data_IF_879327509221
#
_entry.id   IF_879327509221
#
_cell.length_a   1.000
_cell.length_b   1.000
_cell.length_c   1.000
_cell.angle_alpha   90.00
_cell.angle_beta   90.00
_cell.angle_gamma   90.00
#
_symmetry.space_group_name_H-M   'P 1'
#
loop_
_entity.id
_entity.type
_entity.pdbx_description
1 polymer ?
#
# COMPACT_ATOMS: atom_id res chain seq x y z
N UNK A 1 6.05 -61.58 3.91
CA UNK A 1 6.76 -60.19 3.90
C UNK A 1 6.91 -59.54 2.51
N UNK A 2 5.72 -58.48 2.87
CA UNK A 2 5.68 -57.82 1.54
C UNK A 2 6.46 -56.70 1.18
N UNK A 3 7.07 -56.92 0.12
CA UNK A 3 7.58 -55.97 -0.14
C UNK A 3 7.36 -54.87 -0.89
N UNK A 4 7.93 -53.86 0.08
CA UNK A 4 7.32 -52.70 0.01
C UNK A 4 8.83 -51.22 -0.43
N UNK A 5 8.92 -52.00 -1.53
CA UNK A 5 9.89 -51.30 -2.66
C UNK A 5 8.89 -50.30 -3.24
N UNK A 6 8.19 -49.60 -2.77
CA UNK A 6 7.37 -48.69 -3.88
C UNK A 6 8.65 -47.65 -4.39
N UNK A 7 9.00 -47.82 -5.69
CA UNK A 7 9.48 -46.88 -6.34
C UNK A 7 9.68 -45.77 -6.50
N UNK A 8 8.82 -44.74 -5.84
CA UNK A 8 8.75 -43.77 -5.68
C UNK A 8 9.14 -42.48 -6.92
N UNK A 9 10.02 -42.99 -7.31
CA UNK A 9 10.29 -42.52 -8.59
C UNK A 9 9.38 -43.10 -10.25
N UNK A 10 9.03 -41.48 -10.52
CA UNK A 10 7.94 -41.63 -12.21
C UNK A 10 8.83 -42.71 -12.78
N UNK A 11 8.00 -43.49 -13.43
CA UNK A 11 8.37 -44.10 -14.47
C UNK A 11 8.45 -43.82 -15.53
N UNK A 12 9.32 -44.39 -16.15
CA UNK A 12 9.86 -43.83 -17.95
C UNK A 12 7.99 -43.92 -18.68
N UNK A 13 7.28 -45.19 -18.29
CA UNK A 13 5.71 -45.11 -18.94
C UNK A 13 4.96 -44.17 -18.70
N UNK A 14 5.40 -42.98 -17.36
CA UNK A 14 4.28 -42.36 -17.02
C UNK A 14 4.28 -41.03 -17.47
N UNK A 15 5.43 -41.07 -18.81
CA UNK A 15 5.79 -39.84 -19.44
C UNK A 15 5.51 -40.62 -21.15
N UNK A 16 3.95 -40.17 -21.57
CA UNK A 16 3.63 -40.65 -22.69
C UNK A 16 4.15 -39.60 -23.91
N UNK A 17 4.59 -40.64 -24.98
CA UNK A 17 4.75 -39.31 -26.45
C UNK A 17 4.18 -39.38 -27.42
N UNK A 18 2.47 -40.11 -27.14
CA UNK A 18 2.07 -40.49 -27.78
C UNK A 18 0.82 -39.58 -28.23
N UNK A 19 0.85 -38.89 -27.69
CA UNK A 19 -0.17 -37.60 -27.25
C UNK A 19 -1.22 -37.15 -28.59
N UNK A 20 -2.00 -37.31 -28.80
CA UNK A 20 -3.02 -36.39 -30.28
C UNK A 20 -2.93 -34.61 -30.21
N UNK A 21 -2.46 -34.30 -31.08
CA UNK A 21 -2.16 -32.64 -30.99
C UNK A 21 -3.43 -31.88 -30.58
N UNK A 22 -4.52 -32.43 -30.01
CA UNK A 22 -5.70 -32.07 -28.99
C UNK A 22 -5.09 -32.15 -27.95
N UNK A 23 -4.74 -33.38 -27.39
CA UNK A 23 -4.07 -33.54 -26.23
C UNK A 23 -3.19 -32.45 -25.83
N UNK A 24 -2.00 -32.28 -26.70
CA UNK A 24 -0.84 -31.60 -26.73
C UNK A 24 -1.05 -30.09 -26.53
N UNK A 25 -2.04 -29.63 -27.52
CA UNK A 25 -2.98 -28.00 -27.44
C UNK A 25 -3.35 -27.99 -25.97
N UNK A 26 -4.25 -28.62 -25.21
CA UNK A 26 -4.68 -28.91 -24.10
C UNK A 26 -3.96 -28.53 -23.29
N UNK A 27 -2.78 -29.50 -22.89
CA UNK A 27 -1.78 -29.34 -21.76
C UNK A 27 -1.19 -28.03 -22.10
N UNK A 28 -0.18 -27.67 -23.27
CA UNK A 28 -0.15 -25.96 -23.46
C UNK A 28 -0.77 -25.28 -23.14
N UNK A 29 -2.26 -25.13 -23.57
CA UNK A 29 -3.23 -23.79 -23.13
C UNK A 29 -3.37 -23.94 -21.72
N UNK A 30 -3.40 -25.50 -20.86
CA UNK A 30 -3.20 -25.18 -19.35
C UNK A 30 -2.17 -25.02 -18.54
N UNK A 31 -0.95 -24.91 -19.43
CA UNK A 31 0.39 -24.55 -18.57
C UNK A 31 0.46 -23.03 -19.07
N UNK A 32 0.22 -22.43 -20.27
CA UNK A 32 0.12 -20.70 -20.80
C UNK A 32 -1.12 -20.54 -19.51
N UNK A 33 -1.79 -21.08 -19.17
CA UNK A 33 -3.01 -20.63 -18.37
C UNK A 33 -2.76 -19.95 -17.03
N UNK A 34 -1.64 -21.25 -16.40
CA UNK A 34 -1.20 -21.11 -15.19
C UNK A 34 0.13 -20.04 -15.18
N UNK A 35 0.68 -19.74 -15.95
CA UNK A 35 2.18 -18.69 -16.10
C UNK A 35 1.01 -18.08 -16.04
N UNK A 36 0.51 -17.23 -16.75
CA UNK A 36 -0.61 -15.90 -17.15
C UNK A 36 -0.83 -15.99 -15.74
N UNK A 37 -1.71 -16.63 -14.65
CA UNK A 37 -2.39 -16.40 -13.65
C UNK A 37 -0.86 -15.84 -12.43
N UNK A 38 0.38 -16.21 -12.33
CA UNK A 38 1.27 -16.03 -12.17
C UNK A 38 1.89 -14.77 -12.67
N UNK A 39 1.97 -14.38 -13.67
CA UNK A 39 2.70 -13.32 -14.13
C UNK A 39 1.42 -11.76 -13.81
N UNK A 40 0.33 -12.15 -13.95
CA UNK A 40 -0.73 -11.24 -13.58
C UNK A 40 -0.76 -10.52 -12.13
N UNK A 41 -0.53 -11.86 -11.24
CA UNK A 41 -0.13 -11.26 -10.06
C UNK A 41 1.22 -10.91 -9.98
N UNK A 42 2.32 -10.99 -10.69
CA UNK A 42 3.34 -10.36 -10.27
C UNK A 42 3.24 -9.22 -10.87
N UNK A 43 2.86 -8.35 -12.17
CA UNK A 43 3.10 -7.53 -12.14
C UNK A 43 1.85 -6.79 -11.85
N UNK A 44 0.82 -6.89 -11.46
CA UNK A 44 -0.08 -6.02 -10.52
C UNK A 44 -0.26 -5.21 -10.13
N UNK A 45 0.99 -5.02 -8.99
CA UNK A 45 1.41 -3.65 -8.03
C UNK A 45 2.21 -2.88 -8.94
N UNK A 46 2.78 -3.20 -10.63
CA UNK A 46 3.34 -2.50 -11.46
C UNK A 46 2.37 -1.97 -12.03
N UNK A 47 1.32 -2.48 -12.10
CA UNK A 47 -0.25 -2.01 -12.99
C UNK A 47 -0.36 -0.89 -12.38
N UNK A 48 -0.48 -1.02 -10.98
CA UNK A 48 -1.11 0.22 -10.44
C UNK A 48 -0.62 1.35 -10.26
N UNK A 49 1.09 1.12 -10.06
CA UNK A 49 1.57 2.10 -10.26
C UNK A 49 1.92 2.99 -11.16
N UNK A 50 1.60 2.17 -12.73
CA UNK A 50 1.14 2.76 -14.04
C UNK A 50 0.09 3.53 -14.24
N UNK A 51 -1.37 2.85 -13.92
CA UNK A 51 -1.88 4.01 -13.44
C UNK A 51 -1.86 5.01 -13.25
N UNK A 52 -1.33 4.89 -11.52
CA UNK A 52 -1.63 6.01 -10.74
C UNK A 52 -0.79 7.05 -11.01
N UNK A 53 0.60 6.72 -11.90
CA UNK A 53 1.57 7.65 -12.55
C UNK A 53 0.69 8.33 -14.11
N UNK A 54 0.11 7.70 -14.88
CA UNK A 54 -0.90 8.29 -15.77
C UNK A 54 -1.77 9.13 -15.52
N UNK A 55 -2.94 8.66 -14.30
CA UNK A 55 -3.40 9.21 -13.76
C UNK A 55 -3.26 10.93 -12.98
N UNK A 56 -1.97 11.10 -12.82
CA UNK A 56 -1.36 11.56 -12.20
C UNK A 56 -1.14 13.03 -13.14
N UNK A 57 -0.38 12.41 -13.84
CA UNK A 57 0.20 13.42 -14.69
C UNK A 57 -0.59 14.13 -15.97
N UNK A 58 -2.09 13.03 -15.96
CA UNK A 58 -3.26 13.86 -16.71
C UNK A 58 -4.00 14.44 -16.04
N UNK A 59 -4.11 14.62 -14.53
CA UNK A 59 -4.62 15.40 -13.80
C UNK A 59 -6.11 14.60 -13.62
N UNK A 60 -6.24 13.45 -13.68
CA UNK A 60 -7.22 12.54 -13.23
C UNK A 60 -7.21 11.67 -12.10
N UNK A 61 -5.81 11.84 -11.29
CA UNK A 61 -5.83 11.48 -9.92
C UNK A 61 -7.04 12.15 -8.89
N UNK A 62 -7.82 11.72 -8.12
CA UNK A 62 -8.83 12.07 -6.85
C UNK A 62 -7.66 12.71 -6.09
N UNK A 63 -5.90 12.79 -6.08
CA UNK A 63 -5.09 13.70 -5.21
C UNK A 63 -4.59 14.72 -6.13
N UNK A 64 -4.63 14.30 -7.62
CA UNK A 64 -4.21 15.57 -8.50
C UNK A 64 -5.02 15.96 -9.99
N UNK A 65 -6.65 16.71 -8.73
CA UNK A 65 -7.40 17.56 -9.94
C UNK A 65 -6.68 18.00 -10.93
N UNK A 66 -5.31 18.28 -10.79
CA UNK A 66 -5.03 19.43 -12.23
C UNK A 66 -3.51 18.67 -12.55
N UNK A 67 -3.43 18.85 -13.64
CA UNK A 67 -1.73 18.51 -14.34
C UNK A 67 -0.71 18.32 -13.53
N UNK A 68 -0.02 17.68 -12.71
CA UNK A 68 1.13 17.83 -12.18
C UNK A 68 2.19 17.20 -12.33
N UNK A 69 3.35 18.07 -12.77
CA UNK A 69 4.51 18.46 -13.31
C UNK A 69 5.06 17.06 -12.53
N UNK A 70 6.06 15.97 -13.42
CA UNK A 70 7.04 15.15 -12.35
C UNK A 70 7.97 15.69 -11.72
N UNK A 71 7.93 15.05 -10.74
CA UNK A 71 8.85 16.03 -9.58
C UNK A 71 8.38 17.06 -9.12
N UNK A 72 7.50 17.68 -8.91
CA UNK A 72 6.21 18.38 -8.22
C UNK A 72 5.39 17.50 -7.38
N UNK A 73 5.29 18.20 -6.25
CA UNK A 73 4.20 17.91 -4.91
C UNK A 73 2.86 18.23 -5.34
N UNK A 74 2.18 16.92 -5.30
CA UNK A 74 0.68 17.01 -4.97
C UNK A 74 0.11 17.39 -3.59
N UNK A 75 -0.29 18.32 -3.04
CA UNK A 75 -0.47 18.07 -1.40
C UNK A 75 -2.00 18.30 -0.68
N UNK A 76 -2.24 17.14 -0.29
CA UNK A 76 -3.64 16.66 0.38
C UNK A 76 -3.57 18.14 1.60
N UNK A 77 -4.25 18.75 1.93
CA UNK A 77 -4.14 20.22 2.65
C UNK A 77 -5.07 20.00 3.93
N UNK A 78 -6.17 19.29 3.74
CA UNK A 78 -6.90 18.72 4.79
C UNK A 78 -7.10 17.83 5.14
N UNK A 79 -7.88 17.55 5.85
CA UNK A 79 -8.34 15.63 6.29
C UNK A 79 -9.19 15.62 5.14
N UNK A 80 -9.06 13.99 5.18
CA UNK A 80 -10.57 13.27 4.18
C UNK A 80 -11.96 13.73 5.00
N UNK A 81 -12.91 13.69 3.77
CA UNK A 81 -14.12 13.58 4.66
C UNK A 81 -14.72 12.97 3.81
N UNK A 82 -16.19 12.47 4.51
CA UNK A 82 -17.28 11.76 3.94
C UNK A 82 -17.57 11.76 2.36
N UNK A 83 -17.36 12.93 1.71
CA UNK A 83 -16.91 13.10 0.24
C UNK A 83 -15.18 12.63 -0.39
N UNK A 84 -14.69 12.21 0.21
CA UNK A 84 -13.44 11.72 -0.36
C UNK A 84 -13.65 10.18 -0.82
N UNK A 85 -13.66 10.26 -2.18
CA UNK A 85 -13.95 8.57 -3.17
C UNK A 85 -12.73 7.87 -2.29
N UNK A 86 -12.13 7.85 -2.02
CA UNK A 86 -10.96 6.77 -1.47
C UNK A 86 -11.34 5.71 -1.06
N UNK A 87 -10.72 4.64 -0.69
CA UNK A 87 -10.97 3.22 0.39
C UNK A 87 -10.21 3.46 1.70
N UNK A 88 -10.73 3.36 3.05
CA UNK A 88 -10.13 3.65 4.17
C UNK A 88 -9.11 4.93 4.18
N UNK A 89 -9.82 5.93 4.03
CA UNK A 89 -8.89 7.46 3.88
C UNK A 89 -8.73 7.62 5.35
N UNK A 90 -7.86 8.53 4.93
CA UNK A 90 -6.87 8.55 6.69
C UNK A 90 -7.30 9.72 7.28
N UNK A 91 -7.37 10.37 8.25
CA UNK A 91 -7.53 11.32 9.00
C UNK A 91 -6.36 11.86 9.95
N UNK A 92 -5.45 11.31 9.99
CA UNK A 92 -4.30 11.50 10.79
C UNK A 92 -3.51 12.42 10.44
N UNK A 93 -3.30 12.38 9.40
CA UNK A 93 -1.84 13.09 8.61
C UNK A 93 -2.21 13.66 7.32
N UNK A 94 -1.38 14.78 7.43
CA UNK A 94 -1.30 15.53 5.62
C UNK A 94 -0.48 14.22 4.90
N UNK A 95 -1.00 14.60 3.69
CA UNK A 95 -0.51 13.60 2.36
C UNK A 95 0.02 14.63 1.12
N UNK A 96 1.33 14.15 0.81
CA UNK A 96 1.66 14.45 -0.57
C UNK A 96 1.96 13.44 -1.53
N UNK A 97 2.24 13.82 -2.61
CA UNK A 97 2.40 12.56 -3.81
C UNK A 97 3.60 13.30 -4.38
N UNK A 98 4.15 12.44 -5.42
CA UNK A 98 5.00 12.77 -6.49
C UNK A 98 5.67 11.67 -7.16
N UNK A 99 5.89 11.62 -8.08
CA UNK A 99 6.54 10.82 -9.29
C UNK A 99 8.14 11.20 -9.26
N UNK A 100 8.70 10.03 -10.14
CA UNK A 100 9.86 10.66 -10.71
C UNK A 100 9.76 9.56 -11.75
N UNK A 101 10.95 10.03 -12.68
CA UNK A 101 11.26 8.92 -13.80
C UNK A 101 12.48 9.18 -14.15
N UNK A 102 13.44 8.69 -13.26
CA UNK A 102 15.11 8.62 -12.81
C UNK A 102 15.87 8.25 -13.82
N UNK A 103 15.64 7.55 -14.88
CA UNK A 103 16.10 7.04 -16.77
C UNK A 103 16.23 8.70 -16.92
N UNK A 104 15.23 9.76 -17.22
CA UNK A 104 15.04 10.56 -18.03
C UNK A 104 15.58 12.12 -17.34
N UNK A 105 15.54 12.22 -15.32
CA UNK A 105 15.27 13.07 -14.80
C UNK A 105 16.58 13.12 -14.26
N UNK A 106 17.80 11.59 -13.78
CA UNK A 106 18.82 11.34 -12.98
C UNK A 106 19.26 11.28 -12.08
N UNK A 107 19.68 11.77 -10.81
CA UNK A 107 19.43 11.64 -9.56
C UNK A 107 19.03 12.70 -9.08
N UNK A 108 18.45 12.80 -7.39
CA UNK A 108 16.71 13.95 -7.39
C UNK A 108 16.83 13.64 -6.16
N UNK A 109 17.83 15.20 -5.53
CA UNK A 109 17.49 15.42 -4.20
C UNK A 109 16.49 16.11 -3.93
N UNK A 110 16.34 15.04 -2.76
CA UNK A 110 15.17 14.69 -1.41
C UNK A 110 15.65 16.11 -0.32
N UNK A 111 15.48 17.41 -0.42
CA UNK A 111 15.26 18.06 0.86
C UNK A 111 14.03 17.94 2.23
N UNK A 112 14.43 17.44 3.50
CA UNK A 112 13.10 17.44 4.41
C UNK A 112 13.63 18.42 5.63
N UNK A 113 13.07 19.02 5.60
CA UNK A 113 13.06 20.51 6.70
C UNK A 113 12.83 19.66 8.17
N UNK A 114 13.54 19.97 9.14
CA UNK A 114 13.66 19.79 10.74
C UNK A 114 12.17 19.39 11.17
N UNK A 115 11.39 18.59 11.31
CA UNK A 115 10.22 18.51 12.07
C UNK A 115 10.53 17.54 13.43
N UNK A 116 10.70 17.98 14.45
CA UNK A 116 10.99 17.80 15.96
C UNK A 116 10.43 17.45 16.67
N UNK A 117 8.98 17.99 16.43
CA UNK A 117 7.67 17.53 17.79
C UNK A 117 6.71 16.46 17.35
N UNK A 118 6.68 15.86 15.76
CA UNK A 118 5.64 14.91 15.51
C UNK A 118 6.45 13.68 14.65
N UNK A 119 5.44 12.45 14.43
CA UNK A 119 5.60 11.84 13.25
C UNK A 119 5.75 12.51 12.08
N UNK A 120 6.04 12.28 10.94
CA UNK A 120 6.48 12.28 9.72
C UNK A 120 6.86 10.81 9.11
N UNK A 121 7.14 10.84 7.51
CA UNK A 121 7.63 10.14 6.56
C UNK A 121 7.53 10.52 5.32
N UNK A 122 8.68 10.22 4.26
CA UNK A 122 8.52 10.20 2.91
C UNK A 122 8.78 8.79 2.45
N UNK A 123 7.76 7.96 2.14
CA UNK A 123 7.68 6.26 1.59
C UNK A 123 9.14 7.14 0.41
N UNK A 124 9.47 5.97 -0.04
CA UNK A 124 10.35 5.62 -1.68
C UNK A 124 9.29 4.46 -1.63
N UNK A 125 8.77 4.68 -3.60
CA UNK A 125 8.02 3.35 -3.53
C UNK A 125 8.68 3.26 -4.84
N UNK A 126 9.26 1.90 -5.32
CA UNK A 126 9.26 1.51 -6.84
C UNK A 126 8.38 1.49 -7.55
N UNK A 127 8.62 0.95 -8.93
CA UNK A 127 6.97 0.71 -9.69
C UNK A 127 6.48 -0.66 -9.49
N UNK A 128 6.96 -1.51 -8.64
CA UNK A 128 6.10 -2.29 -7.86
C UNK A 128 5.45 -2.29 -6.25
N UNK A 129 5.84 -1.06 -6.29
CA UNK A 129 5.31 -0.46 -5.02
C UNK A 129 5.57 -1.13 -3.99
N UNK A 130 6.91 -1.30 -4.00
CA UNK A 130 7.79 -1.97 -2.44
C UNK A 130 8.72 -1.08 -1.92
N UNK A 131 8.47 -0.54 -0.42
CA UNK A 131 9.09 0.22 0.12
C UNK A 131 10.95 0.52 -0.53
N UNK A 132 11.72 0.79 -0.84
CA UNK A 132 12.92 0.20 -0.72
C UNK A 132 13.45 1.44 0.27
N UNK A 133 12.72 2.65 0.48
CA UNK A 133 13.40 3.22 1.71
C UNK A 133 11.93 4.46 2.34
N UNK A 134 12.55 4.48 3.72
CA UNK A 134 11.67 5.62 4.34
C UNK A 134 12.19 6.44 4.87
N UNK A 135 12.13 7.77 4.61
CA UNK A 135 12.55 8.53 6.09
C UNK A 135 11.50 8.99 7.23
N UNK A 136 11.70 8.94 7.68
CA UNK A 136 11.04 8.74 9.09
C UNK A 136 11.91 9.48 10.28
N UNK A 137 11.03 9.30 11.90
CA UNK A 137 12.13 9.36 12.78
C UNK A 137 12.73 7.82 13.00
N UNK A 138 12.06 7.15 12.57
CA UNK A 138 12.69 5.92 13.05
C UNK A 138 13.97 6.28 12.17
N UNK A 139 13.90 5.88 10.88
CA UNK A 139 15.19 5.78 10.63
C UNK A 139 16.43 7.06 10.27
N UNK A 140 15.98 8.15 9.91
CA UNK A 140 16.69 9.30 9.71
C UNK A 140 16.55 10.04 11.08
N UNK A 141 15.52 10.50 12.11
CA UNK A 141 15.30 10.87 12.94
C UNK A 141 14.56 12.20 12.50
N UNK A 142 14.40 13.54 13.14
CA UNK A 142 13.69 13.97 13.23
C UNK A 142 14.35 15.64 12.61
N UNK A 143 15.65 15.72 12.40
CA UNK A 143 16.52 16.94 12.08
C UNK A 143 16.38 17.50 10.38
N UNK A 144 15.74 16.41 9.80
CA UNK A 144 15.81 16.41 8.13
C UNK A 144 17.14 16.84 7.20
N UNK A 145 17.09 17.68 6.64
CA UNK A 145 18.41 17.17 5.68
C UNK A 145 18.24 16.72 4.02
N UNK A 146 19.22 16.75 3.43
CA UNK A 146 19.34 16.67 2.11
C UNK A 146 19.90 15.19 1.70
N UNK A 147 18.93 14.15 1.19
CA UNK A 147 18.95 12.98 0.61
C UNK A 147 18.73 12.97 -0.77
N UNK A 148 19.85 11.78 -1.47
CA UNK A 148 20.14 11.64 -2.93
C UNK A 148 19.51 10.51 -3.26
N UNK A 149 17.83 10.88 -3.86
CA UNK A 149 17.69 9.53 -4.65
C UNK A 149 18.52 9.52 -5.74
N UNK A 150 19.08 8.20 -5.87
CA UNK A 150 19.92 7.28 -7.64
C UNK A 150 19.35 6.93 -8.03
N UNK A 151 19.30 7.04 -8.94
CA UNK A 151 18.79 5.89 -10.46
C UNK A 151 19.11 4.62 -10.18
N UNK A 152 18.91 3.76 -10.48
CA UNK A 152 19.52 2.23 -10.56
C UNK A 152 20.82 2.10 -11.07
N UNK A 153 21.96 1.28 -10.58
CA UNK A 153 22.99 1.16 -11.23
C UNK A 153 23.85 2.98 -11.19
N UNK A 154 23.29 3.65 -10.33
CA UNK A 154 24.36 4.99 -9.97
C UNK A 154 25.70 4.86 -9.62
N UNK A 155 26.34 5.65 -9.73
CA UNK A 155 27.82 4.93 -9.30
C UNK A 155 28.69 6.34 -9.05
N UNK A 156 27.77 7.62 -9.05
CA UNK A 156 28.64 8.99 -8.89
C UNK A 156 29.25 8.94 -7.41
N UNK A 157 29.82 10.61 -7.65
CA UNK A 157 30.27 10.45 -6.39
C UNK A 157 28.86 11.14 -5.42
N UNK A 158 28.75 10.85 -4.43
CA UNK A 158 28.31 11.90 -3.03
C UNK A 158 28.63 12.91 -2.94
N UNK A 159 27.83 14.43 -3.33
CA UNK A 159 28.29 15.41 -2.57
C UNK A 159 28.14 15.91 -1.43
N UNK A 160 28.99 16.82 -0.88
CA UNK A 160 29.35 17.30 0.68
C UNK A 160 27.90 17.83 0.72
N UNK A 161 26.85 17.27 1.71
CA UNK A 161 26.15 17.95 2.54
C UNK A 161 24.71 17.22 2.21
N UNK A 162 24.68 16.18 1.26
CA UNK A 162 24.40 14.88 1.08
C UNK A 162 24.18 13.74 2.76
N UNK A 163 22.88 13.70 3.05
CA UNK A 163 22.91 12.67 4.45
C UNK A 163 22.97 11.55 4.29
N UNK A 164 22.05 11.10 3.46
CA UNK A 164 22.31 9.32 2.47
C UNK A 164 22.11 9.86 1.24
N UNK A 165 22.80 8.32 0.51
CA UNK A 165 21.98 7.68 -1.01
C UNK A 165 20.78 6.77 -0.74
N UNK A 166 20.18 7.09 -1.19
CA UNK A 166 18.49 6.28 -1.35
C UNK A 166 18.56 5.65 -3.16
N UNK A 167 19.00 4.02 -2.54
CA UNK A 167 19.61 3.45 -4.31
C UNK A 167 17.98 3.06 -4.74
N UNK A 168 17.18 3.53 -5.91
CA UNK A 168 16.44 3.63 -6.36
C UNK A 168 16.15 1.85 -7.15
N UNK A 169 15.46 1.43 -6.92
CA UNK A 169 15.21 -0.48 -7.30
C UNK A 169 14.55 -0.17 -9.03
N UNK A 170 14.12 0.33 -9.24
CA UNK A 170 13.42 0.78 -10.78
C UNK A 170 13.46 2.44 -11.08
N UNK A 171 13.85 2.57 -12.08
CA UNK A 171 13.56 3.58 -12.69
C UNK A 171 12.58 4.66 -12.65
N UNK A 172 11.52 4.24 -12.49
CA UNK A 172 10.06 5.02 -12.14
C UNK A 172 9.50 5.08 -10.70
N UNK A 173 9.30 5.78 -9.83
CA UNK A 173 9.32 5.38 -8.60
C UNK A 173 8.16 6.47 -8.38
N UNK A 174 7.12 6.19 -7.16
CA UNK A 174 6.35 7.41 -6.50
C UNK A 174 6.97 7.57 -4.76
N UNK A 175 6.40 9.18 -4.58
CA UNK A 175 7.17 9.41 -2.79
C UNK A 175 5.93 9.87 -2.68
N UNK A 176 5.77 9.26 -1.26
CA UNK A 176 4.37 9.48 -0.66
C UNK A 176 4.82 9.96 0.71
N UNK A 177 4.80 11.17 0.96
CA UNK A 177 4.79 12.04 2.27
C UNK A 177 3.73 12.24 3.25
N UNK A 178 3.50 11.82 4.58
CA UNK A 178 2.99 11.89 5.16
C UNK A 178 3.08 12.66 6.72
N UNK A 179 2.06 13.89 7.27
CA UNK A 179 2.87 14.35 8.72
C UNK A 179 1.49 14.28 9.42
N UNK A 180 1.80 14.36 10.70
CA UNK A 180 0.96 13.63 11.67
C UNK A 180 0.33 14.79 12.17
N UNK A 181 -0.92 15.13 11.91
CA UNK A 181 -1.88 16.26 12.76
C UNK A 181 -2.66 16.27 13.55
N UNK A 182 -2.68 16.96 14.24
CA UNK A 182 -3.27 17.14 16.15
C UNK A 182 -4.83 17.32 15.59
N UNK A 183 -5.04 18.37 14.91
CA UNK A 183 -6.22 19.13 14.80
C UNK A 183 -5.89 19.80 13.52
N UNK A 184 -7.43 20.49 13.22
CA UNK A 184 -7.12 21.44 11.85
C UNK A 184 -6.76 22.78 12.12
N UNK A 185 -6.48 23.18 13.30
CA UNK A 185 -5.59 24.54 13.51
C UNK A 185 -4.31 24.35 13.88
N UNK A 186 -3.66 23.61 13.23
CA UNK A 186 -2.47 23.01 12.46
C UNK A 186 -1.95 22.90 11.50
N UNK A 187 -3.33 23.12 10.70
CA UNK A 187 -2.63 23.09 8.72
C UNK A 187 -2.16 24.01 8.16
N UNK A 188 -2.12 25.45 9.12
CA UNK A 188 -1.44 26.47 8.37
C UNK A 188 0.10 26.04 8.62
N UNK A 189 0.40 25.89 9.89
CA UNK A 189 1.66 25.72 10.28
C UNK A 189 2.21 24.51 9.12
N UNK A 190 1.62 23.24 9.20
CA UNK A 190 2.06 21.61 8.54
C UNK A 190 1.90 22.33 6.86
N UNK A 191 1.36 22.84 6.23
CA UNK A 191 1.34 23.49 4.65
C UNK A 191 2.66 24.26 4.66
N UNK A 192 3.18 25.11 5.68
CA UNK A 192 4.66 25.86 5.39
C UNK A 192 5.75 24.32 5.36
N UNK A 193 5.20 23.09 6.49
CA UNK A 193 6.48 22.04 6.23
C UNK A 193 6.20 21.35 5.20
N UNK A 194 5.08 21.03 4.85
CA UNK A 194 4.74 20.44 3.15
C UNK A 194 5.56 21.07 2.30
N UNK A 195 5.11 22.22 1.99
CA UNK A 195 6.02 22.95 1.04
C UNK A 195 7.02 23.38 1.05
N UNK A 196 8.26 23.05 2.45
CA UNK A 196 9.68 22.90 2.71
C UNK A 196 10.40 21.79 1.95
N UNK A 197 9.81 20.52 2.12
CA UNK A 197 9.90 19.13 1.33
C UNK A 197 9.42 19.00 0.08
N UNK A 198 10.91 19.21 -0.91
CA UNK A 198 11.34 20.12 -1.87
C UNK A 198 11.85 18.63 -2.70
N UNK A 199 11.84 18.28 -3.87
CA UNK A 199 12.70 17.68 -4.83
C UNK A 199 13.65 18.49 -5.96
N UNK A 200 14.70 18.24 -6.21
CA UNK A 200 15.23 19.01 -7.26
C UNK A 200 16.59 18.06 -7.98
N UNK A 201 16.56 18.05 -9.05
CA UNK A 201 17.77 17.35 -9.62
C UNK A 201 18.91 17.67 -9.28
N UNK A 202 19.87 16.20 -9.09
CA UNK A 202 21.23 16.93 -8.33
C UNK A 202 21.97 17.83 -9.49
N UNK A 203 22.20 18.03 -10.77
CA UNK A 203 22.50 19.21 -11.18
C UNK A 203 22.68 20.21 -10.91
N UNK A 204 21.17 20.42 -10.97
CA UNK A 204 20.48 21.96 -10.67
C UNK A 204 20.59 22.36 -8.89
N UNK A 205 20.62 21.34 -7.72
CA UNK A 205 20.73 21.32 -6.57
C UNK A 205 22.40 21.38 -6.32
N UNK A 206 23.26 21.18 -6.99
CA UNK A 206 24.81 21.76 -7.37
C UNK A 206 25.17 23.44 -7.25
N UNK A 207 24.16 23.61 -8.24
CA UNK A 207 24.38 25.26 -8.75
C UNK A 207 23.49 25.72 -7.99
N UNK A 208 22.47 25.38 -6.79
CA UNK A 208 21.67 26.57 -6.31
C UNK A 208 20.39 26.79 -7.28
N UNK A 209 19.92 25.82 -8.16
CA UNK A 209 18.88 25.99 -9.53
C UNK A 209 17.69 25.04 -8.30
N UNK A 210 16.48 25.72 -8.64
CA UNK A 210 15.10 24.87 -8.51
C UNK A 210 14.47 24.15 -9.57
N UNK A 211 13.48 23.50 -9.37
CA UNK A 211 12.77 22.71 -10.94
C UNK A 211 13.36 21.80 -11.85
N UNK A 212 12.34 21.15 -12.12
CA UNK A 212 12.35 20.11 -13.29
C UNK A 212 12.59 20.65 -14.92
N UNK A 213 13.72 19.99 -15.37
CA UNK A 213 13.69 20.12 -17.00
C UNK A 213 12.57 19.86 -17.71
N UNK A 214 11.67 19.75 -18.83
CA UNK A 214 10.26 19.33 -19.60
C UNK A 214 11.08 18.26 -19.54
N UNK A 215 10.12 17.14 -19.47
CA UNK A 215 10.47 15.70 -20.11
C UNK A 215 9.12 15.28 -21.07
N UNK A 216 10.02 14.06 -21.87
CA UNK A 216 8.90 13.24 -22.48
C UNK A 216 8.15 12.59 -22.60
N UNK A 217 6.81 12.62 -21.96
CA UNK A 217 5.54 11.77 -21.18
C UNK A 217 4.89 10.85 -22.05
N UNK A 218 5.02 11.63 -24.00
CA UNK A 218 4.43 10.66 -24.47
C UNK A 218 4.26 9.28 -24.82
N UNK A 219 5.03 8.57 -24.20
CA UNK A 219 5.04 7.15 -23.44
C UNK A 219 4.88 6.63 -22.69
N UNK A 220 3.53 7.71 -21.50
CA UNK A 220 3.18 7.37 -20.56
C UNK A 220 1.53 8.01 -20.71
N UNK A 221 1.42 8.29 -22.02
CA UNK A 221 -0.40 8.58 -22.48
C UNK A 221 -0.59 7.47 -22.56
N UNK A 222 -0.93 6.75 -21.91
CA UNK A 222 -1.59 5.53 -21.54
C UNK A 222 -3.43 5.19 -21.20
N UNK A 223 -4.41 5.11 -22.52
CA UNK A 223 -5.44 4.80 -22.00
C UNK A 223 -5.93 3.93 -20.50
N UNK A 224 -5.98 4.54 -19.57
CA UNK A 224 -5.83 3.51 -18.03
C UNK A 224 -6.94 2.74 -18.25
N UNK A 225 -8.52 3.14 -18.78
CA UNK A 225 -9.87 2.59 -18.35
C UNK A 225 -9.88 1.57 -19.32
N UNK A 226 -9.11 1.48 -20.28
CA UNK A 226 -9.37 -0.45 -20.94
C UNK A 226 -8.42 -0.96 -20.37
N UNK A 227 -7.62 -1.33 -19.78
CA UNK A 227 -6.95 -2.15 -18.96
C UNK A 227 -7.84 -2.34 -17.74
N UNK A 228 -8.40 -2.24 -17.09
CA UNK A 228 -8.89 -3.06 -16.17
C UNK A 228 -10.36 -3.94 -16.71
N UNK A 229 -10.66 -3.79 -17.70
CA UNK A 229 -11.98 -4.95 -18.46
C UNK A 229 -11.32 -5.12 -19.84
N UNK A 230 -10.07 -5.20 -20.14
CA UNK A 230 -9.68 -6.23 -21.07
C UNK A 230 -8.40 -7.09 -20.28
N UNK A 231 -7.86 -8.51 -20.22
CA UNK A 231 -6.88 -8.78 -19.70
C UNK A 231 -5.77 -9.13 -20.86
N UNK A 232 -6.16 -8.92 -22.07
CA UNK A 232 -5.03 -9.05 -23.04
C UNK A 232 -4.47 -7.40 -23.16
N UNK A 233 -5.35 -6.33 -23.41
CA UNK A 233 -4.99 -5.22 -22.93
C UNK A 233 -4.05 -4.67 -21.69
N UNK A 234 -4.33 -5.39 -20.48
CA UNK A 234 -3.64 -5.40 -19.35
C UNK A 234 -2.29 -6.14 -19.50
N UNK A 235 -2.38 -7.48 -20.19
CA UNK A 235 -0.50 -7.33 -20.53
C UNK A 235 -0.03 -6.91 -21.39
N UNK A 236 -0.72 -6.50 -22.55
CA UNK A 236 0.44 -5.70 -23.38
C UNK A 236 1.16 -4.61 -22.48
N UNK A 237 -0.09 -3.54 -21.95
CA UNK A 237 0.79 -2.51 -20.88
C UNK A 237 1.52 -2.84 -19.83
N UNK A 238 1.46 -3.80 -18.95
CA UNK A 238 2.06 -4.44 -17.97
C UNK A 238 3.47 -5.12 -18.69
N UNK A 239 3.69 -5.95 -19.85
CA UNK A 239 4.75 -6.14 -20.09
C UNK A 239 5.60 -5.07 -20.81
N UNK A 240 4.89 -3.77 -21.54
CA UNK A 240 5.79 -2.14 -21.74
C UNK A 240 6.19 -2.24 -20.51
N UNK A 241 5.27 -1.61 -19.52
CA UNK A 241 5.94 -0.91 -18.11
C UNK A 241 6.93 -1.39 -17.82
N UNK A 242 6.90 -2.84 -17.42
CA UNK A 242 8.14 -3.81 -16.68
C UNK A 242 8.87 -3.88 -17.55
N UNK A 243 9.20 -4.24 -18.74
CA UNK A 243 10.04 -3.52 -19.44
C UNK A 243 10.77 -2.50 -19.11
N UNK A 244 10.29 -0.88 -19.07
CA UNK A 244 11.08 0.24 -19.19
C UNK A 244 11.27 -0.07 -16.98
N UNK A 245 10.56 -0.62 -16.70
CA UNK A 245 11.56 -0.50 -15.31
C UNK A 245 11.33 -2.29 -14.71
N UNK A 246 12.56 -2.54 -14.95
CA UNK A 246 12.82 -4.03 -15.05
C UNK A 246 12.49 -4.60 -13.18
N UNK A 247 12.03 -5.96 -13.61
CA UNK A 247 11.99 -6.19 -12.41
C UNK A 247 13.65 -6.57 -11.22
N UNK A 248 13.30 -7.13 -9.96
CA UNK A 248 14.89 -7.07 -9.53
C UNK A 248 15.45 -8.38 -10.04
N UNK A 249 16.83 -8.60 -9.91
CA UNK A 249 17.79 -9.57 -9.81
C UNK A 249 17.44 -10.97 -9.83
N UNK A 250 16.72 -10.78 -8.28
CA UNK A 250 16.18 -12.48 -7.94
C UNK A 250 15.08 -12.92 -8.41
N UNK A 251 14.73 -11.83 -9.40
CA UNK A 251 12.89 -12.24 -9.98
C UNK A 251 13.46 -12.70 -11.26
N UNK A 252 14.43 -12.68 -11.99
CA UNK A 252 15.01 -12.94 -13.16
C UNK A 252 13.92 -14.39 -13.98
N UNK A 253 14.31 -15.08 -12.83
CA UNK A 253 13.97 -16.31 -13.39
C UNK A 253 12.36 -16.87 -13.71
N UNK A 254 11.91 -15.64 -12.63
CA UNK A 254 10.00 -15.51 -12.94
C UNK A 254 9.62 -15.00 -13.89
N UNK A 255 10.84 -13.36 -14.63
CA UNK A 255 10.62 -12.97 -15.36
C UNK A 255 10.72 -13.70 -16.76
N UNK A 256 11.59 -14.79 -16.93
CA UNK A 256 11.72 -15.91 -17.59
C UNK A 256 10.82 -16.79 -18.11
N UNK A 257 10.48 -16.85 -17.15
CA UNK A 257 9.30 -18.08 -17.36
C UNK A 257 7.91 -17.22 -18.03
N UNK A 258 7.64 -16.43 -17.49
CA UNK A 258 6.52 -15.35 -17.70
C UNK A 258 6.82 -14.86 -19.87
N UNK A 259 8.00 -14.74 -19.94
CA UNK A 259 8.83 -14.63 -21.11
C UNK A 259 8.18 -15.54 -22.35
N UNK A 260 7.92 -16.85 -21.49
CA UNK A 260 7.58 -18.23 -22.31
C UNK A 260 6.78 -18.38 -22.88
N UNK A 261 5.54 -17.64 -22.20
CA UNK A 261 4.47 -17.87 -22.82
C UNK A 261 3.55 -16.06 -23.47
N UNK A 262 4.87 -15.03 -23.64
CA UNK A 262 4.69 -13.81 -24.26
C UNK A 262 3.93 -12.52 -23.35
N UNK A 263 4.11 -13.33 -21.92
CA UNK A 263 3.56 -12.29 -20.93
C UNK A 263 4.73 -12.11 -20.26
N UNK A 264 4.99 -10.59 -19.09
CA UNK A 264 5.90 -10.61 -18.25
C UNK A 264 6.89 -9.42 -18.84
N UNK A 265 7.64 -9.24 -18.57
CA UNK A 265 8.87 -8.10 -18.74
C UNK A 265 9.44 -7.72 -20.12
N UNK A 266 8.49 -6.04 -21.01
CA UNK A 266 8.91 -6.48 -22.43
C UNK A 266 8.80 -7.55 -23.64
N UNK A 267 7.99 -8.23 -22.98
CA UNK A 267 7.46 -9.38 -23.74
C UNK A 267 6.23 -8.75 -25.00
N UNK A 268 6.14 -10.03 -25.77
CA UNK A 268 4.97 -9.41 -26.73
C UNK A 268 3.52 -10.44 -26.54
N UNK A 269 2.41 -10.08 -27.01
CA UNK A 269 1.54 -11.35 -26.43
C UNK A 269 1.50 -12.30 -27.99
N UNK A 270 1.62 -13.52 -27.64
CA UNK A 270 1.38 -14.13 -28.87
C UNK A 270 0.06 -14.09 -30.11
N UNK A 271 0.15 -14.45 -30.74
CA UNK A 271 -0.86 -14.05 -32.23
C UNK A 271 -1.93 -15.32 -32.36
N UNK A 272 -1.37 -16.54 -31.73
CA UNK A 272 -2.49 -17.86 -31.37
C UNK A 272 -3.38 -17.51 -30.87
N UNK A 273 -4.98 -17.21 -31.16
CA UNK A 273 -6.29 -17.42 -30.33
C UNK A 273 -6.33 -18.01 -29.50
N UNK A 274 -5.61 -19.65 -29.46
CA UNK A 274 -5.88 -20.24 -28.32
C UNK A 274 -4.90 -19.80 -26.88
N UNK A 275 -3.72 -19.85 -27.47
CA UNK A 275 -3.06 -19.05 -26.30
C UNK A 275 -3.69 -17.59 -25.54
N UNK A 276 -4.05 -16.94 -26.70
CA UNK A 276 -4.65 -15.48 -25.76
C UNK A 276 -5.52 -15.99 -24.99
N UNK A 277 -6.66 -16.93 -25.51
CA UNK A 277 -7.75 -17.29 -24.50
C UNK A 277 -7.03 -17.58 -23.34
N UNK A 278 -6.20 -18.43 -23.18
CA UNK A 278 -5.44 -19.16 -21.99
C UNK A 278 -4.57 -17.93 -21.66
N UNK A 279 -4.23 -17.08 -21.72
CA UNK A 279 -3.96 -15.85 -21.02
C UNK A 279 -4.56 -15.20 -20.21
N UNK A 280 -5.87 -15.02 -21.12
CA UNK A 280 -6.98 -14.43 -20.38
C UNK A 280 -7.87 -15.31 -19.58
N UNK A 281 -7.95 -16.49 -19.49
CA UNK A 281 -8.23 -17.29 -18.26
C UNK A 281 -7.68 -16.91 -17.19
N UNK A 282 -6.19 -17.00 -17.70
CA UNK A 282 -5.27 -17.19 -16.35
C UNK A 282 -5.42 -15.79 -15.50
N UNK A 283 -5.39 -14.19 -16.44
CA UNK A 283 -6.15 -13.40 -15.45
C UNK A 283 -7.26 -13.40 -14.84
N UNK A 284 -8.41 -14.09 -15.28
CA UNK A 284 -9.41 -14.22 -14.43
C UNK A 284 -9.23 -14.82 -12.97
N UNK A 285 -8.62 -16.35 -13.15
CA UNK A 285 -7.80 -17.25 -11.93
C UNK A 285 -7.51 -16.05 -10.91
N UNK A 286 -6.42 -15.42 -11.56
CA UNK A 286 -5.56 -14.40 -10.97
C UNK A 286 -6.31 -13.87 -9.82
N UNK A 287 -7.75 -12.94 -10.84
CA UNK A 287 -8.43 -11.87 -9.64
C UNK A 287 -9.43 -12.44 -8.57
N UNK A 288 -9.53 -14.12 -9.39
CA UNK A 288 -10.70 -14.69 -7.83
C UNK A 288 -9.74 -15.32 -6.98
N UNK A 289 -8.17 -15.25 -6.90
CA UNK A 289 -7.44 -15.93 -6.27
C UNK A 289 -7.17 -14.61 -5.55
N UNK A 290 -6.77 -13.30 -5.95
CA UNK A 290 -7.12 -12.15 -5.26
C UNK A 290 -7.69 -12.09 -4.20
N UNK A 291 -9.20 -12.49 -4.26
CA UNK A 291 -10.43 -11.45 -3.95
C UNK A 291 -10.52 -12.83 -3.31
N UNK A 292 -10.31 -14.06 -3.08
CA UNK A 292 -10.21 -14.79 -1.91
C UNK A 292 -9.17 -14.85 -0.85
N UNK A 293 -7.73 -14.58 -1.13
CA UNK A 293 -6.92 -13.92 -0.34
C UNK A 293 -7.14 -12.67 0.30
N UNK A 294 -7.81 -11.34 -0.29
CA UNK A 294 -8.57 -10.39 0.49
C UNK A 294 -9.75 -10.72 1.51
N UNK A 295 -10.61 -11.85 0.99
CA UNK A 295 -11.58 -12.07 2.01
C UNK A 295 -11.28 -13.03 3.07
N UNK A 296 -9.88 -14.08 2.77
CA UNK A 296 -10.27 -14.87 3.75
C UNK A 296 -8.87 -14.95 4.49
N UNK A 297 -8.43 -13.89 5.11
CA UNK A 297 -7.30 -13.12 5.66
C UNK A 297 -7.97 -13.92 7.50
N UNK A 298 -6.38 -14.53 8.01
CA UNK A 298 -6.29 -14.60 9.36
C UNK A 298 -6.88 -13.97 10.01
N UNK A 299 -8.05 -14.12 11.53
CA UNK A 299 -8.43 -13.25 12.36
C UNK A 299 -8.21 -13.33 13.47
N UNK A 300 -7.90 -12.95 14.57
CA UNK A 300 -7.42 -12.95 15.91
C UNK A 300 -8.08 -11.43 16.81
N UNK A 301 -9.29 -12.05 17.77
CA UNK A 301 -10.21 -11.17 18.51
C UNK A 301 -11.14 -10.24 17.77
N UNK A 302 -11.62 -10.79 16.61
CA UNK A 302 -12.43 -10.25 15.33
C UNK A 302 -11.16 -9.09 14.58
N UNK A 303 -10.26 -9.03 14.89
CA UNK A 303 -9.03 -8.45 13.80
C UNK A 303 -8.20 -8.67 12.60
N UNK A 304 -8.33 -8.17 11.58
CA UNK A 304 -7.43 -9.06 10.75
C UNK A 304 -6.23 -8.85 11.30
N UNK A 305 -5.32 -10.11 10.73
CA UNK A 305 -3.59 -10.57 11.36
C UNK A 305 -3.23 -9.85 9.90
N UNK A 306 -2.23 -8.83 9.83
CA UNK A 306 -1.56 -8.23 9.17
C UNK A 306 -0.58 -9.27 8.51
N UNK A 307 0.02 -9.04 7.43
CA UNK A 307 1.11 -10.04 6.77
C UNK A 307 2.05 -9.37 6.83
N UNK A 308 3.18 -10.32 7.17
CA UNK A 308 4.56 -10.04 7.96
C UNK A 308 5.12 -9.62 7.16
N UNK A 309 4.81 -9.74 5.31
CA UNK A 309 6.00 -9.32 4.76
C UNK A 309 5.38 -8.12 4.17
N UNK A 310 4.51 -7.13 5.06
CA UNK A 310 3.86 -5.86 4.28
C UNK A 310 4.63 -4.95 3.89
N UNK A 311 4.67 -4.29 2.87
CA UNK A 311 5.28 -3.25 2.12
C UNK A 311 6.69 -3.96 1.67
N UNK A 312 7.33 -4.70 1.83
CA UNK A 312 8.50 -5.84 1.33
C UNK A 312 8.26 -7.13 0.81
N UNK A 313 7.02 -7.15 0.46
CA UNK A 313 6.53 -8.11 -0.24
C UNK A 313 7.39 -9.31 -0.48
N UNK A 314 8.47 -9.16 -1.43
CA UNK A 314 9.05 -10.02 -2.68
C UNK A 314 8.57 -10.56 -2.99
N UNK A 315 8.99 -12.10 -3.21
CA UNK A 315 8.20 -13.06 -4.20
C UNK A 315 6.40 -13.63 -3.52
N UNK A 316 6.46 -13.30 -2.61
CA UNK A 316 4.86 -13.72 -1.93
C UNK A 316 3.70 -12.45 -3.00
N UNK A 317 3.94 -12.96 -4.49
CA UNK A 317 3.17 -12.10 -5.47
C UNK A 317 1.69 -12.06 -5.30
N UNK A 318 1.00 -13.37 -4.44
CA UNK A 318 -0.47 -13.45 -4.27
C UNK A 318 -0.34 -12.21 -3.23
N UNK A 319 0.27 -12.71 -2.24
CA UNK A 319 -0.05 -11.38 -0.62
C UNK A 319 0.41 -9.91 -1.44
N UNK A 320 1.59 -10.04 -1.97
CA UNK A 320 1.56 -8.48 -2.70
C UNK A 320 0.61 -7.96 -3.16
N UNK A 321 0.14 -8.52 -4.64
CA UNK A 321 -1.05 -8.46 -5.48
C UNK A 321 -2.40 -7.34 -4.34
N UNK A 322 -2.86 -8.60 -3.35
CA UNK A 322 -4.15 -8.27 -2.96
C UNK A 322 -3.77 -7.45 -1.68
N UNK A 323 -2.93 -6.94 -1.37
CA UNK A 323 -2.41 -6.13 -0.62
C UNK A 323 -2.23 -4.61 -1.33
N UNK A 324 -1.74 -4.57 -2.01
CA UNK A 324 -1.66 -3.60 -2.93
C UNK A 324 -3.12 -3.19 -3.85
N UNK A 325 -4.00 -4.35 -4.21
CA UNK A 325 -5.31 -3.65 -4.27
C UNK A 325 -5.80 -2.88 -3.02
N UNK A 326 -5.91 -3.54 -1.83
CA UNK A 326 -6.44 -2.71 -1.05
C UNK A 326 -5.92 -1.82 -0.05
N UNK A 327 -4.82 -1.40 0.00
CA UNK A 327 -4.00 -0.79 0.83
C UNK A 327 -2.18 -0.29 0.15
N UNK A 328 -2.96 0.13 -1.27
CA UNK A 328 -1.97 0.66 -2.02
C UNK A 328 -0.60 1.72 -1.29
N UNK A 329 0.55 1.11 -1.42
CA UNK A 329 1.76 2.09 -0.51
C UNK A 329 1.55 1.74 0.74
N UNK A 330 1.48 0.52 1.30
CA UNK A 330 1.69 0.29 2.46
C UNK A 330 3.04 0.10 2.96
N UNK A 331 3.13 0.74 4.51
CA UNK A 331 4.81 0.30 4.67
C UNK A 331 4.82 -0.60 5.35
N UNK A 332 6.50 -1.30 5.31
CA UNK A 332 6.83 -1.89 6.59
C UNK A 332 6.13 -2.05 7.61
N UNK A 333 6.15 -3.36 8.33
CA UNK A 333 5.62 -3.37 9.40
C UNK A 333 6.10 -2.51 10.78
N UNK A 334 7.56 -2.15 10.63
CA UNK A 334 8.31 -1.49 11.39
C UNK A 334 8.10 0.02 11.39
N UNK A 335 7.34 0.87 10.34
CA UNK A 335 6.70 1.77 10.38
C UNK A 335 5.57 2.10 10.88
N UNK A 336 4.49 1.55 10.50
CA UNK A 336 3.33 1.81 10.47
C UNK A 336 2.46 -0.01 10.19
N UNK A 337 1.27 0.32 11.21
CA UNK A 337 0.80 -1.22 11.41
C UNK A 337 -0.72 -0.83 10.92
N UNK A 338 -1.80 -1.40 10.15
CA UNK A 338 -2.89 -1.18 10.55
C UNK A 338 -3.70 -2.61 10.40
N UNK A 339 -4.45 -2.52 11.60
CA UNK A 339 -5.40 -3.78 11.71
C UNK A 339 -7.41 -3.64 11.60
N UNK A 340 -7.70 -4.02 10.85
CA UNK A 340 -8.84 -4.03 10.79
C UNK A 340 -9.81 -4.65 11.54
N UNK A 341 -10.78 -4.41 12.16
CA UNK A 341 -12.21 -5.32 12.50
C UNK A 341 -13.14 -4.79 11.98
N UNK A 342 -13.85 -6.40 11.76
CA UNK A 342 -15.19 -6.38 10.67
C UNK A 342 -16.17 -7.47 11.79
N UNK A 343 -15.57 -7.60 12.93
CA UNK A 343 -16.28 -8.34 13.80
C UNK A 343 -16.00 -8.22 15.25
N UNK A 344 -17.09 -8.68 15.91
CA UNK A 344 -17.34 -8.18 17.03
C UNK A 344 -16.02 -9.99 17.79
N UNK A 345 -16.11 -9.69 19.34
CA UNK A 345 -15.45 -11.20 20.08
C UNK A 345 -16.74 -12.50 19.85
N UNK A 346 -17.96 -12.62 19.92
CA UNK A 346 -18.31 -13.58 18.80
C UNK A 346 -18.77 -13.77 17.62
N UNK A 347 -17.55 -13.08 17.00
CA UNK A 347 -18.02 -13.73 15.29
C UNK A 347 -18.62 -12.86 14.35
N UNK A 348 -20.00 -12.62 14.91
CA UNK A 348 -20.44 -11.57 14.49
C UNK A 348 -20.25 -10.31 13.81
N UNK A 349 -20.55 -9.81 12.72
CA UNK A 349 -20.35 -8.48 12.01
C UNK A 349 -20.95 -7.00 12.73
N UNK A 350 -19.70 -6.35 13.01
CA UNK A 350 -20.37 -5.04 13.51
C UNK A 350 -21.19 -4.45 12.62
N UNK A 351 -22.28 -4.03 13.48
CA UNK A 351 -23.69 -3.19 12.92
C UNK A 351 -23.79 -2.45 13.88
N UNK A 352 -24.45 -0.91 13.30
CA UNK A 352 -25.07 -0.14 14.03
C UNK A 352 -25.86 0.04 14.72
N UNK A 353 -26.68 -0.71 14.76
CA UNK A 353 -27.98 -1.83 15.34
C UNK A 353 -27.98 -1.90 16.40
N UNK A 354 -26.33 -2.22 16.84
CA UNK A 354 -25.65 -2.66 18.56
C UNK A 354 -24.41 -1.44 19.25
N UNK A 355 -24.34 -1.89 20.32
CA UNK A 355 -23.43 -1.10 20.93
C UNK A 355 -22.05 -1.68 21.34
N UNK A 356 -21.05 -1.38 21.43
CA UNK A 356 -19.68 -2.02 21.75
C UNK A 356 -18.84 -1.00 22.17
N UNK A 357 -18.05 -1.84 22.65
CA UNK A 357 -17.18 -0.82 23.22
C UNK A 357 -15.53 -1.92 22.84
N UNK A 358 -14.58 -1.10 22.73
CA UNK A 358 -13.39 -1.68 22.81
C UNK A 358 -12.34 -1.01 24.13
N UNK A 359 -11.71 -2.07 24.85
CA UNK A 359 -11.36 -1.92 26.43
C UNK A 359 -9.90 -2.22 26.08
N UNK A 360 -8.72 -1.19 26.44
CA UNK A 360 -7.68 -1.24 26.75
C UNK A 360 -7.67 -1.38 28.12
N UNK A 361 -6.88 -2.32 29.18
CA UNK A 361 -6.68 -2.43 30.19
C UNK A 361 -5.50 -1.60 30.43
N UNK A 362 -5.16 -1.38 31.77
CA UNK A 362 -3.90 -0.35 32.15
C UNK A 362 -2.89 -0.74 31.59
N UNK A 363 -1.75 0.00 30.57
CA UNK A 363 -1.02 -0.34 30.06
C UNK A 363 -1.08 -1.41 29.15
N UNK A 364 -1.89 -2.03 28.90
CA UNK A 364 -2.29 -2.25 27.56
C UNK A 364 -2.50 -1.47 25.85
N UNK A 365 -2.20 0.22 26.54
CA UNK A 365 -2.19 0.76 25.49
C UNK A 365 -1.45 0.42 24.21
N UNK A 366 -1.02 0.20 22.55
CA UNK A 366 -0.12 0.00 21.81
C UNK A 366 1.38 1.17 22.14
N UNK A 367 2.04 -0.06 22.42
CA UNK A 367 3.40 -0.04 22.70
C UNK A 367 3.76 1.09 21.89
N UNK A 368 4.26 2.04 21.47
CA UNK A 368 5.08 2.64 20.32
C UNK A 368 6.07 3.71 20.87
N UNK A 369 6.82 3.98 20.18
CA UNK A 369 8.20 4.35 19.88
C UNK A 369 8.32 5.95 20.16
N UNK A 370 8.55 6.64 20.77
CA UNK A 370 8.99 8.20 20.62
C UNK A 370 8.13 8.78 19.29
N UNK A 371 7.53 10.13 19.35
CA UNK A 371 6.28 10.44 18.07
C UNK A 371 5.91 9.27 17.60
N UNK A 372 5.65 8.06 17.69
CA UNK A 372 4.69 7.13 17.58
C UNK A 372 3.21 7.55 17.87
N UNK A 373 2.14 7.35 17.41
CA UNK A 373 0.66 7.39 17.59
C UNK A 373 0.03 6.33 17.33
N UNK A 374 -1.27 6.17 17.73
CA UNK A 374 -2.44 5.62 17.34
C UNK A 374 -3.30 6.05 17.15
N UNK A 375 -4.30 5.27 16.05
CA UNK A 375 -5.63 6.41 15.62
C UNK A 375 -6.76 5.22 15.73
N UNK A 376 -7.95 4.55 16.02
CA UNK A 376 -8.81 4.08 15.12
C UNK A 376 -9.98 4.58 14.82
N UNK A 377 -10.19 4.41 13.54
CA UNK A 377 -10.97 5.53 12.44
C UNK A 377 -12.26 4.44 12.16
N UNK A 378 -13.56 4.83 12.16
CA UNK A 378 -14.71 4.21 11.78
C UNK A 378 -15.11 4.31 10.28
N UNK A 379 -15.55 3.47 9.58
CA UNK A 379 -16.09 3.64 8.40
C UNK A 379 -17.32 2.78 8.34
N UNK A 380 -17.74 2.60 7.16
CA UNK A 380 -18.80 2.01 6.52
C UNK A 380 -18.03 0.19 6.08
N UNK A 381 -19.57 -0.08 6.16
CA UNK A 381 -19.38 -1.29 5.02
C UNK A 381 -18.39 -1.59 3.72
N UNK A 382 -18.21 -0.41 2.79
CA UNK A 382 -17.28 -0.02 2.03
C UNK A 382 -16.30 0.89 2.01
N UNK A 383 -15.94 0.83 3.79
CA UNK A 383 -14.77 1.06 4.18
C UNK A 383 -14.39 2.97 3.88
N UNK A 384 -15.39 3.70 3.49
CA UNK A 384 -15.59 4.85 3.57
C UNK A 384 -16.03 5.58 5.03
N UNK A 385 -15.32 6.82 4.74
CA UNK A 385 -16.28 7.90 6.51
C UNK A 385 -17.63 8.10 5.78
N UNK A 386 -18.12 8.10 7.16
CA UNK A 386 -19.58 8.76 6.95
C UNK A 386 -20.14 9.60 8.18
N UNK A 387 -20.45 10.77 7.65
CA UNK A 387 -20.90 11.58 7.96
C UNK A 387 -21.63 11.41 9.62
N UNK A 388 -21.20 12.32 10.73
CA UNK A 388 -22.09 11.80 12.37
C UNK A 388 -22.14 13.43 12.66
N UNK A 389 -22.95 13.35 13.88
CA UNK A 389 -23.77 14.74 14.29
C UNK A 389 -22.48 15.55 14.96
N UNK A 390 -21.35 15.04 15.35
CA UNK A 390 -19.72 15.56 15.53
C UNK A 390 -19.07 15.70 15.05
N UNK A 391 -18.58 15.09 13.49
CA UNK A 391 -17.73 15.39 12.72
C UNK A 391 -16.67 14.79 13.16
N UNK A 392 -16.59 13.25 14.14
CA UNK A 392 -15.84 12.69 14.51
C UNK A 392 -15.47 11.45 13.88
N UNK A 393 -14.75 11.38 13.02
CA UNK A 393 -14.46 10.16 12.47
C UNK A 393 -13.34 8.75 12.70
N UNK A 394 -12.37 9.22 13.42
CA UNK A 394 -11.42 8.75 14.26
C UNK A 394 -11.20 9.49 15.84
N UNK A 395 -10.51 8.33 16.66
CA UNK A 395 -9.81 8.38 18.21
C UNK A 395 -8.89 8.46 18.20
N UNK A 396 -8.03 9.22 18.57
CA UNK A 396 -6.45 8.82 19.04
C UNK A 396 -6.14 9.96 20.45
N UNK A 397 -4.78 9.48 21.24
CA UNK A 397 -4.25 10.02 22.42
C UNK A 397 -4.67 11.28 22.69
N UNK A 398 -4.86 12.29 22.01
CA UNK A 398 -4.94 13.62 21.87
C UNK A 398 -6.15 14.05 21.54
N UNK A 399 -7.54 12.97 21.49
CA UNK A 399 -8.82 13.47 21.16
C UNK A 399 -9.44 14.37 21.95
N UNK A 400 -9.63 15.57 21.48
CA UNK A 400 -10.52 16.16 22.65
C UNK A 400 -11.64 15.44 23.93
N UNK A 401 -11.37 15.86 24.86
CA UNK A 401 -12.16 15.12 26.08
C UNK A 401 -11.99 13.61 25.80
N UNK A 402 -11.06 12.61 25.48
CA UNK A 402 -10.66 11.62 25.94
C UNK A 402 -10.22 11.16 26.99
N UNK A 403 -11.35 10.32 28.03
CA UNK A 403 -10.68 10.21 29.57
C UNK A 403 -9.94 8.75 29.82
N UNK A 404 -9.75 8.62 30.23
CA UNK A 404 -8.92 7.14 31.20
C UNK A 404 -9.65 6.54 32.56
N UNK A 405 -9.76 6.11 32.75
CA UNK A 405 -10.71 4.97 33.99
C UNK A 405 -9.36 5.46 35.22
N UNK A 406 -9.56 5.55 36.51
CA UNK A 406 -8.75 5.73 37.76
C UNK A 406 -7.95 4.84 38.08
N UNK A 407 -7.94 3.73 37.02
CA UNK A 407 -6.75 2.57 37.05
C UNK A 407 -6.03 2.60 36.04
N UNK A 408 -6.41 3.69 34.53
CA UNK A 408 -5.53 3.97 33.54
C UNK A 408 -5.80 3.14 32.60
N UNK A 409 -7.08 2.40 32.56
CA UNK A 409 -7.93 1.59 31.46
C UNK A 409 -8.45 2.83 30.42
N UNK A 410 -8.35 2.24 29.31
CA UNK A 410 -9.27 3.34 28.45
C UNK A 410 -10.34 2.26 27.77
N UNK A 411 -11.81 3.22 27.74
CA UNK A 411 -12.54 2.27 27.08
C UNK A 411 -13.10 3.32 26.12
N UNK A 412 -13.48 2.79 24.78
CA UNK A 412 -13.75 3.75 23.82
C UNK A 412 -15.00 2.64 23.24
N UNK A 413 -16.25 4.13 23.11
CA UNK A 413 -17.78 3.19 22.81
C UNK A 413 -17.88 3.52 21.43
N UNK A 414 -18.53 1.87 20.55
CA UNK A 414 -18.48 2.70 18.89
C UNK A 414 -20.23 2.29 18.75
N UNK A 415 -20.46 3.14 18.75
CA UNK A 415 -22.43 2.64 18.54
C UNK A 415 -22.71 4.35 17.86
N UNK A 416 -23.78 4.06 17.15
CA UNK A 416 -24.71 5.05 16.75
C UNK A 416 -25.17 6.07 17.43
N UNK A 417 -25.76 5.96 18.49
CA UNK A 417 -26.66 6.76 19.08
C UNK A 417 -25.21 7.30 20.23
N UNK A 418 -24.82 8.55 20.63
CA UNK A 418 -24.68 9.30 22.05
C UNK A 418 -24.66 8.06 23.22
N UNK A 419 -23.51 8.04 24.13
CA UNK A 419 -23.45 7.23 25.19
C UNK A 419 -24.30 7.96 26.14
N UNK A 420 -24.75 7.57 27.10
CA UNK A 420 -25.98 8.25 28.23
C UNK A 420 -25.22 8.29 29.17
N UNK A 421 -24.06 7.24 29.68
CA UNK A 421 -23.22 6.71 31.06
C UNK A 421 -22.35 6.87 30.92
N UNK A 422 -21.04 7.55 29.40
CA UNK A 422 -20.07 7.09 29.72
C UNK A 422 -19.41 8.70 29.04
N UNK A 423 -18.32 9.19 29.18
CA UNK A 423 -17.46 9.85 28.53
C UNK A 423 -17.80 10.50 26.92
N UNK A 424 -18.66 11.87 26.90
CA UNK A 424 -18.58 11.94 25.06
C UNK A 424 -17.39 11.54 24.25
N UNK A 425 -15.95 11.87 24.89
CA UNK A 425 -14.73 11.99 24.14
C UNK A 425 -14.12 10.71 23.87
N UNK A 426 -14.76 9.58 24.69
CA UNK A 426 -14.79 7.97 24.17
C UNK A 426 -15.88 7.41 23.27
N UNK A 427 -16.39 8.49 22.97
CA UNK A 427 -17.62 8.14 21.60
C UNK A 427 -17.03 8.32 20.20
N UNK A 428 -17.05 7.11 19.18
CA UNK A 428 -16.65 7.39 18.23
C UNK A 428 -18.03 6.69 17.08
N UNK A 429 -18.67 7.86 16.90
CA UNK A 429 -20.29 7.49 15.93
C UNK A 429 -20.00 6.22 15.03
N UNK A 430 -20.50 5.10 14.96
CA UNK A 430 -20.97 4.27 14.36
C UNK A 430 -21.88 4.76 13.72
N UNK A 431 -22.50 4.22 11.57
CA UNK A 431 -23.22 4.37 10.89
C UNK A 431 -24.54 3.40 11.36
N UNK A 432 -25.66 3.81 11.13
CA UNK A 432 -26.68 3.07 11.03
C UNK A 432 -26.66 1.53 10.99
N UNK A 433 -26.31 1.47 9.75
CA UNK A 433 -25.48 0.21 9.13
C UNK A 433 -24.38 -1.18 9.66
N UNK A 434 -24.17 -1.92 8.48
CA UNK A 434 -22.85 -2.45 8.78
C UNK A 434 -21.69 -1.68 8.87
N UNK A 435 -20.50 -1.55 9.78
CA UNK A 435 -19.46 -0.83 9.32
C UNK A 435 -18.21 -2.01 9.97
N UNK A 436 -16.90 -1.12 9.84
CA UNK A 436 -15.66 -1.89 10.12
C UNK A 436 -14.68 -0.46 11.00
N UNK A 437 -13.68 -0.71 11.79
CA UNK A 437 -13.02 -0.17 12.18
C UNK A 437 -11.41 -0.75 12.08
N UNK A 438 -10.60 0.61 11.90
CA UNK A 438 -8.71 0.52 11.79
C UNK A 438 -8.34 1.01 12.45
N UNK A 439 -7.18 0.40 13.48
CA UNK A 439 -6.61 0.88 14.41
C UNK A 439 -5.40 0.64 13.56
N UNK A 440 -4.99 2.21 13.72
CA UNK A 440 -3.69 2.32 12.48
C UNK A 440 -2.86 2.47 13.98
N UNK A 441 -1.23 2.04 14.04
CA UNK A 441 -0.66 2.32 14.53
C UNK A 441 1.01 2.86 13.69
N UNK A 442 1.96 3.71 13.79
CA UNK A 442 2.68 4.28 13.46
C UNK A 442 3.43 4.35 14.48
N UNK A 443 5.05 4.04 14.31
CA UNK A 443 6.39 3.64 14.65
C UNK A 443 5.95 2.71 15.87
N UNK A 444 5.55 1.43 15.48
CA UNK A 444 5.04 0.55 16.50
C UNK A 444 6.56 -0.08 17.24
N UNK A 445 6.54 -0.23 18.50
CA UNK A 445 7.47 -0.98 19.39
C UNK A 445 7.38 -2.82 18.71
N UNK A 446 8.47 -3.50 19.15
CA UNK A 446 8.55 -4.81 18.59
C UNK A 446 7.43 -5.92 18.95
N UNK A 447 7.00 -5.41 20.35
CA UNK A 447 5.55 -6.56 20.45
C UNK A 447 4.50 -6.12 19.86
N UNK A 448 4.38 -4.96 18.90
CA UNK A 448 3.39 -5.10 17.86
C UNK A 448 3.85 -5.73 16.56
N UNK A 449 4.80 -5.46 16.01
CA UNK A 449 5.46 -6.21 15.05
C UNK A 449 5.60 -7.56 14.62
N UNK A 450 6.03 -8.31 16.21
CA UNK A 450 5.70 -9.56 16.18
C UNK A 450 4.63 -10.45 16.58
N UNK A 451 3.75 -9.59 16.69
CA UNK A 451 1.97 -10.09 17.15
C UNK A 451 2.25 -10.27 18.45
N UNK A 452 2.84 -10.28 19.44
CA UNK A 452 3.25 -10.28 21.07
C UNK A 452 2.45 -9.31 21.73
N UNK A 453 1.75 -8.03 21.36
CA UNK A 453 0.70 -7.42 21.65
C UNK A 453 -0.29 -7.25 20.72
N UNK A 454 -1.44 -7.54 20.73
CA UNK A 454 -2.34 -7.25 19.59
C UNK A 454 -3.71 -6.62 20.38
N UNK A 455 -4.48 -5.89 19.41
CA UNK A 455 -5.67 -5.38 20.23
C UNK A 455 -6.92 -5.72 21.22
N UNK A 456 -7.21 -5.84 22.05
CA UNK A 456 -8.43 -6.55 22.76
C UNK A 456 -9.67 -7.24 21.51
N UNK A 457 -10.90 -7.54 22.13
CA UNK A 457 -12.10 -7.82 20.73
C UNK A 457 -12.99 -6.79 21.32
N UNK A 458 -13.81 -6.08 19.91
CA UNK A 458 -14.58 -5.68 19.83
C UNK A 458 -16.33 -6.23 20.84
N UNK A 459 -16.17 -5.51 21.66
CA UNK A 459 -17.58 -6.81 22.72
C UNK A 459 -18.44 -5.94 22.27
N UNK A 460 -19.56 -6.61 21.73
CA UNK A 460 -21.11 -6.15 22.08
C UNK A 460 -21.71 -6.23 23.78
N UNK A 461 -22.46 -4.49 24.02
CA UNK A 461 -22.82 -4.45 24.90
C UNK A 461 -24.63 -4.74 24.93
N UNK A 462 -25.16 -4.72 25.85
CA UNK A 462 -26.19 -4.73 26.04
C UNK A 462 -26.82 -3.35 25.97
#
# INVERSE_FOLDING_TARGET
MSDHSENLLPRIEDFRSDLTPAQIAAAEATNTRAIAMQAYLYAFPAFLHMRQLTEFIQGRSYMAPDECPLGGWVLIREFSTPQTATVSPNVDTLYGASYLLLDQQGPVVLHVPPIPDRYYSVALLDAYFIDFDVISPRTFGNAGGDFLIAPPGWAGETPAGIRAVLHATTPSICLLQRIYTRDAGEFAMLHEVQNAIRLTPLDRWLHGAQGFPPLDLAAYNIPAMRMVRDPLAYFEHTNFYTGANPPPPEDAGLAKLFRSVGVGPGSTLPVDAGARQAIAQGAADAQAAMNARISAGPFRNGWRVPDPDSGIAGQHILMRAAVQATQMGIFPLEEAIYLFAYRDRDDALLHGSHRYTLTFGAGELPPLREFGFWSLTMYNDQSLLVDNPINRYALRPNSPGLTYAPDGSLTLFLQHEPPTAAPAGNWLPAPAGAFNVALRTYQPQAAIVSGAWFPPAIVRVA
#
